data_IF_478113540417
#
_entry.id   IF_478113540417
#
_cell.length_a   1.000
_cell.length_b   1.000
_cell.length_c   1.000
_cell.angle_alpha   90.00
_cell.angle_beta   90.00
_cell.angle_gamma   90.00
#
_symmetry.space_group_name_H-M   'P 1'
#
loop_
_entity.id
_entity.type
_entity.pdbx_description
1 polymer ?
#
# COMPACT_ATOMS: atom_id res chain seq x y z
N UNK A 1 19.15 12.54 -6.08
CA UNK A 1 19.62 11.15 -6.94
C UNK A 1 21.52 11.63 -7.13
N UNK A 2 22.14 10.76 -6.62
CA UNK A 2 23.86 11.02 -6.76
C UNK A 2 23.81 10.94 -8.41
N UNK A 3 24.75 12.05 -9.13
CA UNK A 3 24.69 12.01 -10.17
C UNK A 3 26.03 11.36 -10.81
N UNK A 4 26.63 11.18 -9.94
CA UNK A 4 27.80 10.19 -9.91
C UNK A 4 27.12 8.70 -10.40
N UNK A 5 26.20 8.18 -10.50
CA UNK A 5 25.73 6.79 -10.49
C UNK A 5 25.33 6.52 -12.07
N UNK A 6 24.68 8.13 -12.08
CA UNK A 6 24.47 8.02 -13.71
C UNK A 6 25.69 8.08 -14.73
N UNK A 7 26.64 9.24 -14.26
CA UNK A 7 27.76 9.70 -15.15
C UNK A 7 28.72 8.14 -15.20
N UNK A 8 28.69 7.53 -14.38
CA UNK A 8 29.41 6.34 -14.31
C UNK A 8 28.59 5.24 -15.30
N UNK A 9 27.33 5.00 -15.48
CA UNK A 9 26.58 4.33 -15.97
C UNK A 9 26.40 4.78 -17.51
N UNK A 10 27.14 5.70 -17.32
CA UNK A 10 27.23 6.69 -19.12
C UNK A 10 28.37 6.54 -19.86
N UNK A 11 29.57 6.40 -18.70
CA UNK A 11 30.85 5.85 -18.90
C UNK A 11 30.97 4.39 -19.56
N UNK A 12 30.09 3.56 -18.73
CA UNK A 12 29.84 2.17 -19.21
C UNK A 12 29.36 2.05 -21.00
N UNK A 13 28.38 3.32 -21.00
CA UNK A 13 27.51 2.36 -22.18
C UNK A 13 25.98 2.64 -22.23
N UNK A 14 25.95 2.43 -20.84
CA UNK A 14 24.28 1.80 -20.30
C UNK A 14 22.99 2.94 -20.31
N UNK A 15 22.29 2.13 -22.05
CA UNK A 15 21.25 2.99 -22.53
C UNK A 15 19.84 3.81 -21.25
N UNK A 16 19.16 4.35 -21.47
CA UNK A 16 17.95 4.74 -20.64
C UNK A 16 17.09 3.58 -19.95
N UNK A 17 17.07 2.70 -20.12
CA UNK A 17 16.49 1.21 -19.87
C UNK A 17 16.97 1.04 -18.91
N UNK A 18 18.27 0.79 -19.02
CA UNK A 18 19.56 0.09 -18.15
C UNK A 18 19.51 0.94 -16.96
N UNK A 19 19.99 2.67 -17.17
CA UNK A 19 19.70 2.96 -16.23
C UNK A 19 18.30 3.02 -15.35
N UNK A 20 17.36 3.36 -15.98
CA UNK A 20 15.96 3.34 -14.99
C UNK A 20 15.65 1.85 -13.83
N UNK A 21 16.17 0.86 -14.46
CA UNK A 21 15.85 -0.78 -13.74
C UNK A 21 16.79 -0.86 -12.74
N UNK A 22 18.21 -0.16 -12.87
CA UNK A 22 19.47 -0.75 -12.21
C UNK A 22 19.42 0.59 -11.01
N UNK A 23 19.17 1.83 -11.50
CA UNK A 23 19.94 3.02 -10.58
C UNK A 23 18.73 3.82 -10.19
N UNK A 24 17.60 4.12 -11.32
CA UNK A 24 16.37 4.94 -10.59
C UNK A 24 15.49 4.01 -9.63
N UNK A 25 14.47 2.88 -10.03
CA UNK A 25 14.42 1.97 -9.59
C UNK A 25 14.59 1.64 -8.19
N UNK A 26 15.42 0.86 -8.06
CA UNK A 26 16.39 0.79 -6.58
C UNK A 26 16.33 1.95 -5.48
N UNK A 27 16.76 3.15 -6.09
CA UNK A 27 16.84 4.25 -5.47
C UNK A 27 15.69 4.76 -4.76
N UNK A 28 14.84 4.78 -5.59
CA UNK A 28 13.13 5.07 -5.36
C UNK A 28 12.47 4.13 -4.41
N UNK A 29 12.96 3.01 -4.86
CA UNK A 29 12.17 1.59 -4.11
C UNK A 29 11.87 1.59 -2.72
N UNK A 30 12.44 2.53 -1.55
CA UNK A 30 12.06 2.64 0.09
C UNK A 30 11.11 3.75 -0.07
N UNK A 31 10.89 4.91 -0.78
CA UNK A 31 9.84 5.94 -0.93
C UNK A 31 8.31 4.86 -2.14
N UNK A 32 8.87 4.40 -2.86
CA UNK A 32 7.83 3.55 -3.54
C UNK A 32 7.29 2.05 -2.73
N UNK A 33 7.91 1.43 -1.84
CA UNK A 33 7.54 0.64 -0.69
C UNK A 33 5.96 1.35 -0.03
N UNK A 34 6.32 2.52 0.61
CA UNK A 34 5.88 3.44 1.81
C UNK A 34 4.33 3.70 0.95
N UNK A 35 4.78 4.47 -0.51
CA UNK A 35 3.25 4.96 -0.88
C UNK A 35 1.99 3.35 -1.34
N UNK A 36 3.21 2.19 -1.63
CA UNK A 36 1.95 1.20 -1.70
C UNK A 36 1.64 0.66 -0.68
N UNK A 37 2.58 0.60 0.35
CA UNK A 37 1.55 0.56 1.42
C UNK A 37 0.46 1.74 2.14
N UNK A 38 0.98 2.32 2.10
CA UNK A 38 -0.37 3.33 2.51
C UNK A 38 -1.67 3.65 1.26
N UNK A 39 -1.51 3.36 0.03
CA UNK A 39 -2.00 3.34 -1.22
C UNK A 39 -3.25 1.75 -1.17
N UNK A 40 -2.47 0.44 -0.81
CA UNK A 40 -3.14 -0.59 -0.59
C UNK A 40 -3.92 -0.06 0.64
N UNK A 41 -3.63 0.53 1.69
CA UNK A 41 -4.37 0.79 3.24
C UNK A 41 -5.27 1.33 2.49
N UNK A 42 -5.32 2.47 2.24
CA UNK A 42 -6.28 3.47 1.76
C UNK A 42 -7.55 2.65 1.04
N UNK A 43 -6.79 1.76 -0.16
CA UNK A 43 -8.01 1.56 -1.06
C UNK A 43 -8.69 0.00 -0.22
N UNK A 44 -8.34 -0.42 0.60
CA UNK A 44 -9.00 -1.22 1.07
C UNK A 44 -9.82 -0.55 2.41
N UNK A 45 -9.58 0.58 3.04
CA UNK A 45 -10.47 1.40 3.69
C UNK A 45 -11.27 2.54 2.85
N UNK A 46 -11.50 2.19 1.53
CA UNK A 46 -12.48 2.99 0.84
C UNK A 46 -13.97 2.79 1.54
N UNK A 47 -14.77 3.90 2.23
CA UNK A 47 -15.82 4.00 2.66
C UNK A 47 -17.17 4.89 1.78
N UNK A 48 -15.83 6.52 2.00
CA UNK A 48 -17.32 7.32 1.59
C UNK A 48 -17.12 7.30 -0.06
N UNK A 49 -15.85 6.94 -1.04
CA UNK A 49 -16.49 7.02 -2.16
C UNK A 49 -17.55 5.79 -2.44
N UNK A 50 -17.48 4.48 -1.95
CA UNK A 50 -18.50 3.94 -1.95
C UNK A 50 -19.84 3.81 -1.46
N UNK A 51 -19.83 4.48 -0.35
CA UNK A 51 -21.24 4.96 -0.10
C UNK A 51 -21.90 6.06 -0.87
N UNK A 52 -21.19 7.08 -0.92
CA UNK A 52 -21.69 8.29 -1.86
C UNK A 52 -21.71 7.98 -3.28
N UNK A 53 -21.37 6.96 -3.60
CA UNK A 53 -21.08 7.18 -5.39
C UNK A 53 -22.46 5.75 -5.54
N UNK A 54 -22.15 5.04 -4.81
CA UNK A 54 -23.01 3.47 -4.50
C UNK A 54 -24.30 3.03 -3.46
N UNK A 55 -23.54 3.61 -2.46
CA UNK A 55 -24.64 3.29 -1.40
C UNK A 55 -24.26 1.33 -0.90
N UNK A 56 -22.99 0.71 -1.52
CA UNK A 56 -22.78 -0.50 -1.84
C UNK A 56 -23.48 -1.36 -3.05
N UNK A 57 -24.06 -0.33 -3.76
CA UNK A 57 -24.81 -1.60 -4.57
C UNK A 57 -23.93 -0.98 -5.76
N UNK A 58 -24.67 -1.72 -7.52
CA UNK A 58 -26.13 -2.65 -7.51
C UNK A 58 -25.53 -4.13 -7.10
N UNK A 59 -26.92 -4.90 -5.94
CA UNK A 59 -26.34 -6.26 -5.72
C UNK A 59 -24.69 -6.57 -5.10
N UNK A 60 -24.91 -5.49 -4.03
CA UNK A 60 -23.07 -5.52 -3.13
C UNK A 60 -22.34 -5.38 -3.90
N UNK A 61 -22.02 -4.93 -5.40
CA UNK A 61 -21.06 -5.15 -6.06
C UNK A 61 -20.24 -4.09 -5.64
N UNK A 62 -20.18 -3.20 -4.54
CA UNK A 62 -19.26 -2.25 -3.95
C UNK A 62 -19.21 -2.49 -2.32
N UNK A 63 -19.77 -3.40 -2.14
CA UNK A 63 -19.82 -3.60 -0.61
C UNK A 63 -18.24 -4.00 0.47
N UNK A 64 -17.84 -2.73 0.12
CA UNK A 64 -16.63 -3.03 0.71
C UNK A 64 -16.96 -3.49 2.36
N UNK A 65 -15.31 -3.92 3.30
CA UNK A 65 -15.57 -4.72 4.53
C UNK A 65 -15.96 -3.21 5.09
N UNK A 66 -15.30 -1.73 5.22
CA UNK A 66 -15.91 -0.38 5.81
C UNK A 66 -17.11 -0.46 5.78
N UNK A 67 -18.09 -0.29 4.28
CA UNK A 67 -19.43 -0.36 4.82
C UNK A 67 -19.85 -1.16 5.36
N UNK A 68 -19.92 -2.34 5.16
CA UNK A 68 -20.34 -3.46 6.41
C UNK A 68 -19.96 -3.15 7.70
N UNK A 69 -19.34 -2.38 8.33
CA UNK A 69 -18.81 -2.15 9.28
C UNK A 69 -20.03 -1.17 9.93
N UNK A 70 -19.96 0.07 9.51
CA UNK A 70 -20.83 1.37 9.27
C UNK A 70 -22.15 0.76 9.23
N UNK A 71 -22.58 0.14 8.03
CA UNK A 71 -24.21 -0.20 8.29
C UNK A 71 -24.43 -0.96 10.05
N UNK A 72 -23.70 -1.40 10.28
CA UNK A 72 -23.81 -2.93 11.21
C UNK A 72 -23.54 -1.78 12.69
N UNK A 73 -22.99 -0.77 13.11
CA UNK A 73 -22.64 0.23 13.79
C UNK A 73 -23.67 1.82 14.01
N UNK A 74 -24.31 1.93 12.87
CA UNK A 74 -24.96 3.12 12.73
C UNK A 74 -26.60 3.04 11.86
N UNK A 75 -26.76 1.92 11.46
CA UNK A 75 -27.99 1.89 10.91
C UNK A 75 -28.40 0.14 11.74
N UNK A 76 -27.98 -0.33 11.94
CA UNK A 76 -28.14 -1.73 12.97
C UNK A 76 -28.27 -1.77 14.30
N UNK A 77 -27.36 -0.73 14.09
CA UNK A 77 -27.23 -0.41 16.25
C UNK A 77 -26.56 -1.64 16.82
N UNK A 78 -25.77 -2.41 16.08
CA UNK A 78 -25.22 -3.84 16.41
C UNK A 78 -23.52 -3.33 16.67
N UNK A 79 -23.61 -2.38 17.62
CA UNK A 79 -22.59 -1.72 18.26
C UNK A 79 -21.07 -2.66 18.35
N UNK A 80 -21.53 -4.05 19.02
CA UNK A 80 -20.69 -4.93 19.40
C UNK A 80 -19.99 -5.71 18.31
N UNK A 81 -20.84 -6.00 17.55
CA UNK A 81 -20.97 -6.43 16.37
C UNK A 81 -20.09 -5.84 15.22
N UNK A 82 -20.62 -4.97 15.14
CA UNK A 82 -19.38 -4.08 14.39
C UNK A 82 -17.93 -4.06 14.86
N UNK A 83 -18.29 -3.82 16.03
CA UNK A 83 -17.01 -3.87 16.77
C UNK A 83 -15.91 -4.47 16.95
N UNK A 84 -16.47 -6.39 16.66
CA UNK A 84 -16.01 -6.96 16.30
C UNK A 84 -15.09 -7.27 14.61
N UNK A 85 -16.01 -7.07 13.93
CA UNK A 85 -15.83 -6.64 12.55
C UNK A 85 -14.78 -5.66 12.37
N UNK A 86 -14.51 -4.52 12.57
CA UNK A 86 -13.40 -4.23 12.89
C UNK A 86 -11.87 -4.38 13.28
N UNK A 87 -11.97 -5.04 14.55
CA UNK A 87 -10.90 -6.00 14.72
C UNK A 87 -10.53 -6.58 14.05
N UNK A 88 -11.67 -7.73 13.16
CA UNK A 88 -10.92 -8.59 12.20
C UNK A 88 -10.17 -7.68 10.95
N UNK A 89 -10.79 -6.52 10.63
CA UNK A 89 -10.34 -6.02 9.84
C UNK A 89 -8.92 -5.89 9.93
N UNK A 90 -8.73 -4.87 10.89
CA UNK A 90 -7.58 -4.35 11.37
C UNK A 90 -6.34 -5.33 11.62
N UNK A 91 -6.84 -6.47 11.99
CA UNK A 91 -6.02 -7.73 12.00
C UNK A 91 -5.49 -8.03 10.36
N UNK A 92 -6.32 -7.73 9.30
CA UNK A 92 -6.17 -7.59 8.14
C UNK A 92 -5.38 -7.22 7.48
N UNK A 93 -6.04 -5.86 7.75
CA UNK A 93 -4.46 -4.71 7.57
C UNK A 93 -3.51 -5.16 7.81
N UNK A 94 -2.99 -5.36 9.58
CA UNK A 94 -2.35 -5.55 9.58
C UNK A 94 -0.80 -6.56 8.92
N UNK A 95 -1.80 -7.81 8.71
CA UNK A 95 -1.39 -8.88 8.13
C UNK A 95 -0.93 -8.29 6.75
N UNK A 96 -1.48 -7.75 5.87
CA UNK A 96 -1.52 -7.40 4.69
C UNK A 96 0.16 -6.43 4.64
N UNK A 97 0.00 -5.32 5.89
CA UNK A 97 1.23 -4.95 6.07
C UNK A 97 2.44 -5.28 6.56
N UNK A 98 2.51 -6.49 7.41
CA UNK A 98 3.41 -7.09 7.38
C UNK A 98 3.89 -8.08 6.42
N UNK A 99 2.58 -8.40 5.38
CA UNK A 99 3.51 -9.40 4.17
C UNK A 99 4.37 -8.22 3.41
N UNK A 100 4.17 -7.43 3.35
CA UNK A 100 4.52 -6.18 2.30
C UNK A 100 6.34 -5.53 3.06
N UNK A 101 6.17 -5.40 4.30
CA UNK A 101 7.71 -4.93 5.00
C UNK A 101 8.65 -6.77 4.94
N UNK A 102 7.87 -7.37 5.33
CA UNK A 102 8.56 -8.69 4.80
C UNK A 102 8.97 -8.92 3.50
N UNK A 103 8.12 -8.69 2.54
CA UNK A 103 8.86 -8.86 1.11
C UNK A 103 9.84 -7.61 0.80
N UNK A 104 9.83 -6.20 1.66
CA UNK A 104 10.58 -5.41 1.30
C UNK A 104 12.37 -5.77 1.60
N UNK A 105 12.29 -6.61 2.52
CA UNK A 105 13.60 -6.98 2.80
C UNK A 105 14.25 -7.53 1.22
N UNK A 106 13.41 -8.01 -0.06
CA UNK A 106 14.31 -8.38 -0.95
C UNK A 106 14.31 -7.36 -2.33
N UNK A 107 13.62 -6.42 -2.06
CA UNK A 107 13.56 -5.59 -3.07
C UNK A 107 13.74 -3.97 -2.99
N UNK A 108 13.92 -3.79 -1.56
CA UNK A 108 13.91 -2.47 -1.29
C UNK A 108 15.80 -1.98 -1.00
N UNK A 109 16.16 -0.79 -1.17
CA UNK A 109 17.84 -0.56 -1.61
C UNK A 109 17.33 0.50 0.06
N UNK A 110 18.19 0.51 1.18
CA UNK A 110 18.36 1.90 2.15
C UNK A 110 19.66 2.19 1.51
N UNK A 111 20.13 3.06 0.92
CA UNK A 111 20.94 3.92 0.47
C UNK A 111 21.81 4.57 1.49
N UNK A 112 21.53 4.22 2.62
CA UNK A 112 22.04 4.77 4.12
C UNK A 112 22.33 3.47 5.54
N UNK A 113 21.46 2.33 5.45
CA UNK A 113 22.10 1.69 6.21
C UNK A 113 23.31 0.89 5.81
N UNK A 114 24.59 1.84 6.45
CA UNK A 114 25.72 0.82 6.98
C UNK A 114 25.28 -0.49 7.92
N UNK A 115 25.37 -1.30 7.12
CA UNK A 115 25.15 -2.40 8.02
C UNK A 115 26.26 -2.55 9.26
N UNK A 116 25.68 -2.66 10.33
CA UNK A 116 26.44 -3.07 11.63
C UNK A 116 26.93 -4.46 11.97
#
# INVERSE_FOLDING_TARGET
MPEELYEAADIDGAGSWRKFWNITLPMISPTMLFNLVLGIIGALKVFNLAWVATNGGPAYGSWFFALHVFENAFEFYRLGYASSLAWIFAVILIGFTLVQLWSSNRWVYYAGEEKE
#
